data_IF_428426334297
#
_entry.id   IF_428426334297
#
_cell.length_a   1.000
_cell.length_b   1.000
_cell.length_c   1.000
_cell.angle_alpha   90.00
_cell.angle_beta   90.00
_cell.angle_gamma   90.00
#
_symmetry.space_group_name_H-M   'P 1'
#
loop_
_entity.id
_entity.type
_entity.pdbx_description
1 polymer ?
#
# COMPACT_ATOMS: atom_id res chain seq x y z
N UNK A 1 -12.27 14.15 -5.01
CA UNK A 1 -12.66 14.96 -6.28
C UNK A 1 -13.37 16.01 -6.26
N UNK A 2 -13.34 16.89 -7.42
CA UNK A 2 -14.37 17.90 -7.49
C UNK A 2 -15.54 18.25 -6.95
N UNK A 3 -16.18 17.10 -7.17
CA UNK A 3 -17.47 16.75 -6.79
C UNK A 3 -17.77 16.67 -5.10
N UNK A 4 -16.33 16.32 -4.16
CA UNK A 4 -16.83 16.80 -2.84
C UNK A 4 -16.48 18.45 -2.29
N UNK A 5 -15.94 18.94 -3.10
CA UNK A 5 -15.42 20.35 -2.58
C UNK A 5 -16.19 21.50 -1.82
N UNK A 6 -18.03 21.31 -2.81
CA UNK A 6 -18.74 22.10 -2.37
C UNK A 6 -19.01 21.51 -1.04
N UNK A 7 -19.06 20.52 -0.35
CA UNK A 7 -19.41 19.64 0.62
C UNK A 7 -18.61 19.78 1.91
N UNK A 8 -17.44 19.74 1.24
CA UNK A 8 -16.06 19.92 2.12
C UNK A 8 -16.20 21.51 2.87
N UNK A 9 -16.24 22.57 1.90
CA UNK A 9 -16.38 23.87 2.15
C UNK A 9 -17.44 24.63 3.21
N UNK A 10 -18.11 23.65 3.02
CA UNK A 10 -19.85 23.76 3.90
C UNK A 10 -19.89 23.19 5.42
N UNK A 11 -18.62 22.29 5.67
CA UNK A 11 -18.40 21.03 6.59
C UNK A 11 -19.28 19.90 6.73
N UNK A 12 -20.00 19.93 5.38
CA UNK A 12 -20.97 19.07 5.19
C UNK A 12 -20.19 17.19 5.62
N UNK A 13 -20.45 16.36 6.47
CA UNK A 13 -20.51 15.04 6.34
C UNK A 13 -20.68 14.45 5.00
N UNK A 14 -19.46 13.67 4.83
CA UNK A 14 -20.12 13.13 3.32
C UNK A 14 -20.03 10.90 3.55
N UNK A 15 -21.12 10.51 3.66
CA UNK A 15 -20.60 9.59 3.53
C UNK A 15 -20.67 8.66 1.92
N UNK A 16 -20.13 7.75 2.17
CA UNK A 16 -19.49 6.86 0.96
C UNK A 16 -19.90 5.52 1.58
N UNK A 17 -20.64 5.36 0.84
CA UNK A 17 -21.86 3.34 0.95
C UNK A 17 -21.53 2.59 -0.43
N UNK A 18 -21.29 1.43 -0.33
CA UNK A 18 -21.63 0.93 -1.30
C UNK A 18 -23.01 0.43 -1.66
N UNK A 19 -23.28 0.09 -2.82
CA UNK A 19 -24.87 0.11 -3.68
C UNK A 19 -24.92 -1.38 -3.62
N UNK A 20 -24.12 -2.28 -3.84
CA UNK A 20 -24.42 -3.86 -3.91
C UNK A 20 -23.97 -4.15 -2.57
N UNK A 21 -23.98 -3.36 -1.26
CA UNK A 21 -23.93 -4.29 0.32
C UNK A 21 -24.49 -2.99 0.95
N UNK A 22 -25.70 -2.74 1.06
CA UNK A 22 -26.53 -1.22 1.50
C UNK A 22 -25.99 -1.28 3.31
N UNK A 23 -25.92 -2.69 3.69
CA UNK A 23 -25.91 -3.04 5.61
C UNK A 23 -24.77 -2.39 5.63
N UNK A 24 -24.06 -2.63 4.47
CA UNK A 24 -22.46 -1.33 5.50
C UNK A 24 -22.47 0.01 5.13
N UNK A 25 -22.12 0.44 7.07
CA UNK A 25 -22.54 1.24 7.33
C UNK A 25 -21.60 2.55 6.15
N UNK A 26 -20.47 2.21 5.91
CA UNK A 26 -19.54 2.70 4.63
C UNK A 26 -18.55 3.90 5.40
N UNK A 27 -17.78 5.24 4.35
CA UNK A 27 -16.97 5.68 5.11
C UNK A 27 -17.54 7.11 5.03
N UNK A 28 -17.17 7.28 6.64
CA UNK A 28 -17.65 9.23 6.85
C UNK A 28 -16.56 9.48 6.89
N UNK A 29 -16.71 10.76 6.12
CA UNK A 29 -15.58 11.76 5.42
C UNK A 29 -16.03 13.32 6.51
N UNK A 30 -15.38 13.93 7.65
CA UNK A 30 -16.00 15.61 7.61
C UNK A 30 -14.39 15.81 8.47
N UNK A 31 -14.99 16.76 8.97
CA UNK A 31 -13.59 17.69 9.43
C UNK A 31 -13.18 17.32 11.30
N UNK A 32 -13.96 16.35 11.56
CA UNK A 32 -13.12 15.72 13.11
C UNK A 32 -12.26 14.63 12.93
N UNK A 33 -12.18 14.55 11.58
CA UNK A 33 -11.44 12.59 11.54
C UNK A 33 -11.58 11.87 12.65
N UNK A 34 -11.04 10.62 11.80
CA UNK A 34 -11.32 9.20 12.56
C UNK A 34 -10.12 9.14 14.01
N UNK A 35 -10.60 8.31 14.79
CA UNK A 35 -9.47 8.11 15.56
C UNK A 35 -8.46 7.12 14.63
N UNK A 36 -7.39 6.81 14.72
CA UNK A 36 -6.07 5.92 13.93
C UNK A 36 -4.61 6.84 13.86
N UNK A 37 -4.00 6.37 13.25
CA UNK A 37 -2.63 7.07 13.30
C UNK A 37 -2.59 7.98 12.36
N UNK A 38 -1.36 8.64 12.31
CA UNK A 38 -1.24 10.16 11.15
C UNK A 38 -1.34 9.71 10.06
N UNK A 39 -1.44 8.49 9.50
CA UNK A 39 -1.59 8.04 8.06
C UNK A 39 -3.20 8.16 8.07
N UNK A 40 -4.07 8.77 7.10
CA UNK A 40 -5.12 8.06 7.27
C UNK A 40 -5.90 7.40 5.64
N UNK A 41 -4.93 7.50 4.42
CA UNK A 41 -5.58 7.27 3.41
C UNK A 41 -3.78 6.59 2.60
N UNK A 42 -4.08 5.84 1.43
CA UNK A 42 -2.89 5.48 0.82
C UNK A 42 -4.03 5.53 -0.73
N UNK A 43 -3.18 6.66 -1.39
CA UNK A 43 -3.51 6.85 -2.86
C UNK A 43 -2.90 6.43 -3.86
N UNK A 44 -3.29 5.48 -4.94
CA UNK A 44 -2.28 5.07 -6.35
C UNK A 44 -2.83 5.76 -7.38
N UNK A 45 -2.15 6.47 -8.13
CA UNK A 45 -2.14 7.23 -9.23
C UNK A 45 -1.61 6.07 -10.17
N UNK A 46 -2.22 5.71 -11.46
CA UNK A 46 -1.19 4.96 -12.51
C UNK A 46 -1.11 5.70 -13.61
N UNK A 47 -0.98 4.58 -14.77
CA UNK A 47 -0.48 5.33 -16.23
C UNK A 47 -0.07 6.97 -16.80
N UNK A 48 1.16 6.98 -15.58
CA UNK A 48 1.77 8.20 -15.46
C UNK A 48 3.30 7.82 -16.00
N UNK A 49 4.21 8.80 -16.75
CA UNK A 49 5.58 8.81 -16.90
C UNK A 49 5.93 10.13 -15.80
N UNK A 50 7.53 9.81 -15.95
CA UNK A 50 8.36 10.80 -15.13
C UNK A 50 9.19 11.60 -16.41
N UNK A 51 8.87 13.00 -16.67
CA UNK A 51 9.52 13.68 -17.66
C UNK A 51 10.64 14.64 -16.93
N UNK A 52 11.82 14.53 -17.00
CA UNK A 52 13.42 15.11 -16.39
C UNK A 52 13.82 15.78 -17.58
N UNK A 53 13.92 16.93 -16.98
CA UNK A 53 15.04 17.94 -17.85
C UNK A 53 15.88 18.35 -16.80
N UNK A 54 17.08 18.06 -17.44
CA UNK A 54 18.56 17.55 -16.79
C UNK A 54 19.75 18.73 -17.81
N UNK A 55 20.74 18.99 -16.83
CA UNK A 55 21.72 20.24 -17.22
C UNK A 55 22.69 20.41 -16.05
N UNK A 56 23.53 20.33 -16.02
CA UNK A 56 24.57 21.26 -15.42
C UNK A 56 24.52 23.05 -15.66
N UNK A 57 24.11 23.45 -16.62
CA UNK A 57 23.58 24.76 -16.75
C UNK A 57 21.94 25.43 -16.11
N UNK A 58 21.38 24.26 -15.45
CA UNK A 58 20.50 24.70 -14.67
C UNK A 58 20.59 25.57 -12.94
N UNK A 59 21.79 25.29 -12.65
CA UNK A 59 22.32 25.42 -11.46
C UNK A 59 22.35 27.16 -11.46
N UNK A 60 21.32 27.49 -10.36
CA UNK A 60 21.49 28.96 -9.97
C UNK A 60 20.84 30.24 -11.08
N UNK A 61 20.02 29.61 -12.08
CA UNK A 61 19.68 29.98 -13.56
C UNK A 61 17.85 30.52 -12.70
N UNK A 62 17.86 31.66 -12.10
CA UNK A 62 16.49 31.85 -11.86
C UNK A 62 15.62 31.63 -13.27
N UNK A 63 14.41 31.33 -12.73
CA UNK A 63 13.19 31.44 -13.61
C UNK A 63 12.90 30.10 -14.23
N UNK A 64 13.95 29.13 -14.67
CA UNK A 64 14.15 27.41 -15.03
C UNK A 64 12.85 27.38 -14.82
N UNK A 65 12.31 27.25 -13.43
CA UNK A 65 11.40 26.10 -13.48
C UNK A 65 9.71 26.57 -13.99
N UNK A 66 10.03 27.97 -13.86
CA UNK A 66 9.12 28.90 -14.51
C UNK A 66 8.97 28.44 -15.92
N UNK A 67 10.41 28.62 -16.67
CA UNK A 67 9.88 28.43 -18.21
C UNK A 67 9.40 26.64 -18.59
N UNK A 68 9.96 25.74 -17.48
CA UNK A 68 9.61 24.14 -17.95
C UNK A 68 7.97 24.56 -17.57
N UNK A 69 7.65 25.14 -16.55
CA UNK A 69 5.95 24.74 -16.31
C UNK A 69 4.88 26.00 -16.99
N UNK A 70 5.58 26.82 -17.59
CA UNK A 70 4.97 27.62 -18.84
C UNK A 70 4.95 27.13 -20.16
N UNK A 71 6.16 26.31 -20.61
CA UNK A 71 5.88 25.95 -21.64
C UNK A 71 4.86 24.31 -21.88
N UNK A 72 4.78 23.62 -20.83
CA UNK A 72 3.96 22.90 -20.34
C UNK A 72 2.25 23.26 -20.08
N UNK A 73 2.13 24.04 -19.54
CA UNK A 73 1.01 25.04 -19.45
C UNK A 73 0.31 25.42 -20.54
N UNK A 74 1.54 26.22 -21.76
CA UNK A 74 0.82 26.09 -23.27
C UNK A 74 0.38 24.92 -23.98
N UNK A 75 0.91 23.73 -23.41
CA UNK A 75 0.72 22.68 -24.17
C UNK A 75 -0.76 22.44 -23.68
N UNK A 76 -1.04 22.65 -22.37
CA UNK A 76 -2.15 21.90 -21.83
C UNK A 76 -2.29 20.46 -21.42
N UNK A 77 -0.85 20.38 -20.61
CA UNK A 77 -0.81 19.06 -20.26
C UNK A 77 -0.16 19.61 -18.79
N UNK A 78 -1.24 18.40 -17.94
CA UNK A 78 -1.59 18.71 -16.32
C UNK A 78 -0.30 18.11 -15.71
N UNK A 79 0.67 18.63 -14.89
CA UNK A 79 1.41 17.78 -13.65
C UNK A 79 0.54 17.28 -12.67
N UNK A 80 1.21 16.07 -12.60
CA UNK A 80 0.65 15.72 -10.95
C UNK A 80 1.51 15.81 -9.97
N UNK A 81 2.70 15.63 -10.34
CA UNK A 81 3.73 15.70 -8.69
C UNK A 81 5.32 16.46 -9.59
N UNK A 82 5.77 17.22 -9.05
CA UNK A 82 7.21 17.50 -9.46
C UNK A 82 8.07 17.32 -8.05
N UNK A 83 9.36 17.11 -8.78
CA UNK A 83 10.27 17.09 -7.36
C UNK A 83 11.65 17.88 -8.45
N UNK A 84 12.32 18.21 -7.25
CA UNK A 84 13.41 19.23 -7.96
C UNK A 84 14.64 18.69 -6.67
N UNK A 85 15.50 18.48 -7.09
CA UNK A 85 17.04 18.07 -6.07
C UNK A 85 17.22 19.40 -5.84
N UNK A 86 17.93 19.89 -4.42
CA UNK A 86 18.63 20.60 -4.11
C UNK A 86 19.83 21.35 -4.85
N UNK A 87 20.08 20.50 -5.77
CA UNK A 87 21.28 21.00 -6.44
C UNK A 87 20.85 21.57 -7.74
N UNK A 88 19.45 22.02 -8.14
CA UNK A 88 19.31 22.38 -9.37
C UNK A 88 19.45 22.07 -10.28
N UNK A 89 20.18 20.85 -10.39
CA UNK A 89 20.50 19.76 -12.22
C UNK A 89 19.24 19.54 -12.28
N UNK A 90 18.43 18.93 -11.88
CA UNK A 90 17.18 18.26 -12.51
C UNK A 90 15.69 19.08 -12.06
N UNK A 91 14.32 19.28 -13.02
CA UNK A 91 13.46 19.06 -12.61
C UNK A 91 13.17 17.97 -13.28
N UNK A 92 12.13 17.54 -12.27
CA UNK A 92 10.82 15.92 -12.82
C UNK A 92 9.70 16.62 -12.55
N UNK A 93 8.99 16.39 -13.56
CA UNK A 93 7.61 16.32 -13.70
C UNK A 93 7.08 15.07 -13.88
N UNK A 94 6.03 14.43 -12.87
CA UNK A 94 4.85 13.61 -13.31
C UNK A 94 4.13 13.86 -14.19
N UNK A 95 3.67 13.24 -15.35
CA UNK A 95 2.79 13.63 -16.31
C UNK A 95 1.55 12.22 -16.46
N UNK A 96 0.38 12.34 -17.11
CA UNK A 96 0.25 11.64 -17.53
C UNK A 96 1.03 10.66 -19.17
N UNK A 97 0.70 9.46 -19.06
CA UNK A 97 1.80 8.81 -20.00
C UNK A 97 1.48 9.04 -21.46
N UNK A 98 0.36 9.19 -21.63
CA UNK A 98 -0.22 9.37 -23.11
C UNK A 98 0.22 11.29 -23.45
N UNK A 99 0.52 11.63 -22.31
CA UNK A 99 1.05 13.24 -22.55
C UNK A 99 2.74 13.11 -22.64
N UNK A 100 3.48 12.25 -22.56
CA UNK A 100 4.60 11.95 -22.09
C UNK A 100 5.66 12.59 -23.25
N UNK A 101 5.33 12.47 -24.56
CA UNK A 101 6.28 12.58 -26.05
C UNK A 101 5.59 14.11 -26.33
N UNK A 102 4.40 14.54 -25.65
CA UNK A 102 4.18 16.27 -26.05
C UNK A 102 5.27 17.21 -24.95
N UNK A 103 5.01 16.81 -23.92
CA UNK A 103 5.70 16.85 -23.13
C UNK A 103 7.54 17.01 -23.32
N UNK A 104 7.75 16.11 -23.81
CA UNK A 104 9.34 16.08 -24.31
C UNK A 104 9.46 17.20 -25.14
N UNK A 105 8.94 17.17 -26.22
CA UNK A 105 8.51 18.10 -27.42
C UNK A 105 8.61 19.32 -27.07
N UNK A 106 8.10 19.99 -26.19
CA UNK A 106 7.66 20.94 -26.27
C UNK A 106 9.24 21.57 -25.32
N UNK A 107 9.34 21.01 -24.45
CA UNK A 107 11.01 21.09 -23.43
C UNK A 107 11.69 21.02 -24.64
N UNK A 108 12.22 20.28 -25.38
CA UNK A 108 13.03 20.65 -26.04
C UNK A 108 13.23 21.39 -26.67
N UNK A 109 11.92 21.93 -27.29
CA UNK A 109 11.48 22.98 -28.02
C UNK A 109 12.13 24.61 -27.23
N UNK A 110 11.78 24.62 -26.03
CA UNK A 110 11.77 25.91 -25.20
C UNK A 110 13.24 25.69 -24.65
N UNK A 111 14.38 24.79 -24.52
CA UNK A 111 15.18 24.85 -24.01
C UNK A 111 16.55 24.24 -25.65
N UNK A 112 15.92 24.75 -26.59
CA UNK A 112 16.31 24.66 -27.72
C UNK A 112 17.79 25.31 -27.57
N UNK A 113 18.05 26.37 -27.07
CA UNK A 113 19.83 27.30 -26.71
C UNK A 113 20.25 26.55 -25.91
N UNK A 114 19.94 26.22 -24.82
CA UNK A 114 20.51 25.72 -23.94
C UNK A 114 21.31 24.21 -23.85
N UNK A 115 20.19 23.04 -25.02
CA UNK A 115 21.09 22.22 -25.46
C UNK A 115 21.88 22.48 -26.14
N UNK A 116 21.51 23.52 -27.54
CA UNK A 116 23.06 23.40 -28.23
C UNK A 116 23.86 24.17 -27.64
N UNK A 117 23.65 24.94 -26.86
CA UNK A 117 25.66 25.27 -25.54
C UNK A 117 25.50 24.49 -24.87
N UNK A 118 24.79 23.17 -24.42
CA UNK A 118 25.33 21.84 -23.94
C UNK A 118 25.03 22.23 -22.38
N UNK A 119 24.61 23.25 -21.58
CA UNK A 119 23.76 23.69 -20.70
C UNK A 119 22.85 22.25 -20.09
N UNK A 120 22.01 22.46 -21.07
CA UNK A 120 21.14 21.18 -20.58
C UNK A 120 21.27 20.32 -21.25
N UNK A 121 21.51 18.75 -21.08
CA UNK A 121 21.86 17.51 -21.22
C UNK A 121 20.75 17.21 -22.24
N UNK A 122 19.66 17.15 -21.76
CA UNK A 122 18.04 16.36 -22.45
C UNK A 122 17.05 16.64 -21.84
N UNK A 123 16.06 16.11 -22.49
CA UNK A 123 14.97 15.74 -21.64
C UNK A 123 14.36 14.30 -21.72
N UNK A 124 14.57 13.38 -20.75
CA UNK A 124 14.22 12.43 -20.52
C UNK A 124 12.48 11.71 -20.15
N UNK A 125 12.50 10.55 -21.08
CA UNK A 125 11.18 10.03 -20.62
C UNK A 125 11.17 8.85 -19.64
N UNK A 126 10.63 8.39 -18.65
CA UNK A 126 10.51 7.10 -18.45
C UNK A 126 8.99 6.86 -17.67
N UNK A 127 8.30 6.06 -18.77
CA UNK A 127 7.13 5.63 -19.23
C UNK A 127 6.78 4.92 -18.16
N UNK A 128 5.47 4.08 -17.77
CA UNK A 128 5.19 3.49 -16.85
C UNK A 128 5.65 3.63 -15.23
N UNK A 129 4.98 5.00 -14.87
CA UNK A 129 5.24 5.18 -13.38
C UNK A 129 3.78 5.11 -12.91
N UNK A 130 3.63 5.01 -11.77
CA UNK A 130 2.64 4.89 -10.56
C UNK A 130 3.16 5.84 -9.04
N UNK A 131 2.08 6.85 -8.86
CA UNK A 131 2.89 7.72 -7.77
C UNK A 131 1.71 7.21 -6.96
N UNK A 132 2.24 6.26 -5.56
CA UNK A 132 1.83 6.07 -4.48
C UNK A 132 2.09 7.39 -3.38
N UNK A 133 1.07 7.74 -2.58
CA UNK A 133 1.25 8.73 -1.80
C UNK A 133 -0.13 8.36 -0.75
N UNK A 134 1.07 8.99 0.79
CA UNK A 134 0.70 8.62 1.99
C UNK A 134 -0.60 9.69 2.20
N UNK A 135 -1.42 10.12 2.74
CA UNK A 135 -2.14 11.27 3.03
C UNK A 135 -2.54 11.39 4.24
N UNK A 136 -2.41 12.28 5.32
CA UNK A 136 -3.19 12.61 6.56
C UNK A 136 -2.96 13.72 7.37
N UNK A 137 -3.58 14.10 7.94
CA UNK A 137 -3.83 15.39 8.76
C UNK A 137 -2.99 15.06 10.14
N UNK A 138 -2.77 14.15 10.63
CA UNK A 138 -1.94 13.49 11.31
C UNK A 138 -0.62 13.54 10.90
N UNK A 139 -0.14 13.54 10.38
CA UNK A 139 1.21 13.94 9.53
C UNK A 139 2.16 14.81 10.08
N UNK A 140 1.43 15.94 9.79
CA UNK A 140 2.08 17.19 10.32
C UNK A 140 2.53 17.26 11.26
N UNK A 141 4.24 17.37 11.79
CA UNK A 141 5.07 17.45 12.77
C UNK A 141 4.75 16.42 13.71
N UNK A 142 4.97 15.10 12.77
CA UNK A 142 4.88 13.43 13.25
C UNK A 142 6.42 13.28 12.64
N UNK A 143 7.20 12.92 13.54
CA UNK A 143 8.39 12.15 13.37
C UNK A 143 8.05 10.37 13.01
N UNK A 144 9.34 10.19 11.92
CA UNK A 144 9.17 9.01 11.17
C UNK A 144 8.21 8.39 10.21
N UNK A 145 6.91 9.43 10.13
CA UNK A 145 6.40 9.07 9.15
C UNK A 145 7.10 8.59 7.78
N UNK A 146 7.32 9.49 7.37
CA UNK A 146 8.01 9.21 6.05
C UNK A 146 9.32 7.63 6.06
N UNK A 147 10.00 7.56 7.06
CA UNK A 147 11.18 6.71 7.63
C UNK A 147 9.97 4.89 7.98
N UNK A 148 8.77 5.78 7.74
CA UNK A 148 7.88 4.17 8.14
C UNK A 148 7.42 3.82 6.26
N UNK A 149 7.24 4.89 5.84
CA UNK A 149 6.87 4.52 4.43
C UNK A 149 7.62 4.19 3.62
N UNK A 150 9.58 4.87 3.59
CA UNK A 150 10.23 4.58 2.76
C UNK A 150 10.61 2.83 3.31
N UNK A 151 10.82 2.88 4.90
CA UNK A 151 11.25 1.86 5.13
C UNK A 151 10.62 0.24 4.40
N UNK A 152 9.20 0.58 4.59
CA UNK A 152 8.35 -0.30 3.86
C UNK A 152 8.65 -0.88 2.64
N UNK A 153 8.30 0.26 1.68
CA UNK A 153 9.02 0.11 0.39
C UNK A 153 10.30 -0.88 0.29
N UNK A 154 11.17 0.01 0.66
CA UNK A 154 12.81 -0.83 0.32
C UNK A 154 12.49 -2.20 1.30
N UNK A 155 12.17 -2.64 2.38
CA UNK A 155 11.24 -4.12 2.27
C UNK A 155 11.02 -4.81 1.25
N UNK A 156 9.97 -4.39 0.83
CA UNK A 156 9.18 -4.61 -0.14
C UNK A 156 10.34 -5.06 -1.95
N UNK A 157 11.52 -4.41 -1.59
CA UNK A 157 12.44 -3.88 -2.44
C UNK A 157 11.42 -3.19 -3.71
N UNK A 158 11.34 -2.27 -3.61
CA UNK A 158 10.48 -1.58 -4.61
C UNK A 158 11.22 -0.11 -4.37
N UNK A 159 11.87 0.16 -6.00
CA UNK A 159 12.67 1.54 -6.09
C UNK A 159 11.82 2.54 -5.95
N UNK A 160 12.07 3.55 -5.72
CA UNK A 160 11.77 4.98 -5.55
C UNK A 160 12.27 5.56 -6.71
N UNK A 161 11.73 6.36 -7.70
CA UNK A 161 12.21 7.20 -8.67
C UNK A 161 11.67 8.63 -8.50
N UNK A 162 10.90 8.84 -7.53
CA UNK A 162 11.26 10.41 -7.23
C UNK A 162 10.21 10.67 -6.14
N UNK A 163 10.59 11.59 -5.00
CA UNK A 163 9.82 11.88 -3.85
C UNK A 163 9.24 13.65 -4.13
N UNK A 164 8.38 13.41 -3.47
CA UNK A 164 7.85 15.09 -2.90
C UNK A 164 6.78 14.79 -1.99
N UNK A 165 7.08 15.95 -1.11
CA UNK A 165 6.65 15.94 0.22
C UNK A 165 6.33 17.68 0.49
N UNK A 166 4.71 18.32 0.46
CA UNK A 166 4.87 19.44 0.75
C UNK A 166 5.24 20.41 2.01
N UNK A 167 5.48 21.31 2.19
CA UNK A 167 5.45 22.06 3.06
C UNK A 167 4.22 21.86 4.65
N UNK A 168 3.34 21.30 3.84
CA UNK A 168 2.22 21.60 4.77
C UNK A 168 2.15 19.35 5.80
N UNK A 169 3.23 18.91 5.25
CA UNK A 169 3.48 17.63 5.47
C UNK A 169 1.91 16.52 5.43
N UNK A 170 1.12 17.02 4.78
CA UNK A 170 0.23 16.45 5.04
C UNK A 170 0.03 15.36 3.87
N UNK A 171 1.14 15.60 3.27
CA UNK A 171 1.00 14.65 1.98
C UNK A 171 2.65 14.06 1.46
N UNK A 172 3.05 12.69 1.30
CA UNK A 172 4.03 12.13 1.13
C UNK A 172 4.31 11.14 -0.13
N UNK A 173 4.33 11.93 -1.39
CA UNK A 173 4.31 11.27 -2.70
C UNK A 173 5.64 10.46 -2.90
N UNK A 174 5.36 8.96 -3.57
CA UNK A 174 6.54 8.38 -4.06
C UNK A 174 6.41 8.24 -5.64
N UNK A 175 7.54 8.32 -6.57
CA UNK A 175 7.10 7.60 -8.05
C UNK A 175 8.01 6.31 -8.02
N UNK A 176 7.06 5.26 -8.86
CA UNK A 176 7.54 4.02 -8.35
C UNK A 176 7.49 3.24 -9.84
N UNK A 177 7.75 2.37 -10.34
CA UNK A 177 7.67 1.36 -11.61
C UNK A 177 6.20 0.92 -11.04
N UNK A 178 5.52 0.78 -12.09
CA UNK A 178 4.08 0.79 -12.24
C UNK A 178 3.76 -0.82 -11.96
N UNK A 179 4.82 -1.96 -12.53
CA UNK A 179 5.00 -2.97 -11.97
C UNK A 179 5.18 -3.32 -10.65
N UNK A 180 5.39 -2.94 -9.83
CA UNK A 180 5.59 -2.42 -8.42
C UNK A 180 4.48 -2.03 -7.63
N UNK A 181 3.48 -1.51 -8.47
CA UNK A 181 2.71 -0.70 -7.56
C UNK A 181 1.61 -1.50 -6.66
N UNK A 182 1.32 -2.61 -7.05
CA UNK A 182 0.48 -3.40 -6.03
C UNK A 182 0.86 -3.66 -4.72
N UNK A 183 2.74 -3.84 -4.72
CA UNK A 183 3.50 -4.27 -3.78
C UNK A 183 3.96 -3.79 -3.14
N UNK A 184 3.87 -2.20 -3.75
CA UNK A 184 4.20 -0.55 -3.05
C UNK A 184 3.17 -0.61 -1.97
N UNK A 185 1.69 -0.90 -2.70
CA UNK A 185 0.43 -0.55 -2.11
C UNK A 185 0.54 -0.77 -0.49
N UNK A 186 0.87 -2.81 -0.63
CA UNK A 186 0.36 -3.36 0.45
C UNK A 186 1.70 -3.26 1.35
N UNK A 187 2.44 -3.37 0.86
CA UNK A 187 3.57 -2.44 1.89
C UNK A 187 3.77 -1.80 2.65
N UNK A 188 2.96 -0.51 2.05
CA UNK A 188 2.84 0.72 3.20
C UNK A 188 1.64 0.91 3.76
N UNK A 189 0.62 0.07 3.19
CA UNK A 189 -0.67 -0.55 3.96
C UNK A 189 -0.31 -1.06 5.31
N UNK A 190 0.19 -2.74 4.68
CA UNK A 190 0.83 -3.17 5.99
C UNK A 190 1.77 -2.56 7.20
N UNK A 191 2.66 -1.14 6.72
CA UNK A 191 3.35 -0.64 7.58
C UNK A 191 2.86 0.48 8.78
N UNK A 192 1.51 1.12 8.32
CA UNK A 192 0.32 2.09 9.02
C UNK A 192 -0.71 1.22 9.53
N UNK A 193 -1.49 0.38 8.94
CA UNK A 193 -2.32 -0.18 9.67
C UNK A 193 -2.45 -1.51 10.42
N UNK A 194 -1.00 -2.09 9.71
CA UNK A 194 -0.86 -3.68 10.74
C UNK A 194 0.53 -3.77 11.66
N UNK A 195 0.38 -4.08 12.81
CA UNK A 195 1.59 -4.26 13.22
C UNK A 195 2.47 -5.17 12.65
N UNK A 196 3.63 -4.54 12.91
CA UNK A 196 5.36 -5.23 12.12
C UNK A 196 5.09 -7.03 12.93
N UNK A 197 4.77 -6.62 14.04
CA UNK A 197 4.17 -8.61 14.31
C UNK A 197 3.08 -9.24 13.46
N UNK A 198 2.41 -8.65 12.60
CA UNK A 198 0.93 -9.58 12.53
C UNK A 198 1.18 -10.65 11.68
N UNK A 199 0.44 -11.20 12.64
CA UNK A 199 0.74 -13.07 11.64
C UNK A 199 -0.44 -13.83 11.01
N UNK A 200 -1.03 -14.19 10.46
CA UNK A 200 -1.91 -15.17 9.95
C UNK A 200 -1.74 -15.92 9.94
N UNK A 201 -2.48 -16.68 11.19
CA UNK A 201 -2.80 -18.65 11.25
C UNK A 201 -3.75 -18.83 10.51
N UNK A 202 -3.38 -19.89 10.19
CA UNK A 202 -4.70 -21.19 10.31
C UNK A 202 -4.29 -22.71 10.65
N UNK A 203 -5.19 -23.17 11.32
CA UNK A 203 -5.25 -24.32 12.73
C UNK A 203 -5.76 -25.52 11.44
N UNK A 204 -4.99 -26.73 11.62
CA UNK A 204 -5.61 -28.04 10.94
C UNK A 204 -5.84 -28.79 12.46
N UNK A 205 -6.92 -29.66 12.18
CA UNK A 205 -7.44 -30.35 13.47
C UNK A 205 -7.86 -30.21 14.58
N UNK A 206 -8.95 -29.18 14.38
CA UNK A 206 -9.82 -28.38 15.70
C UNK A 206 -10.62 -29.81 16.52
N UNK A 207 -9.47 -30.76 16.86
CA UNK A 207 -9.58 -31.91 17.80
C UNK A 207 -9.53 -31.81 19.27
N UNK A 208 -8.81 -32.24 20.45
CA UNK A 208 -8.87 -32.27 21.08
C UNK A 208 -7.83 -31.25 21.72
N UNK A 209 -6.60 -31.15 21.05
CA UNK A 209 -5.47 -30.56 21.23
C UNK A 209 -5.66 -29.24 19.96
N UNK A 210 -5.85 -29.02 19.00
CA UNK A 210 -5.97 -27.73 18.43
C UNK A 210 -7.38 -27.18 18.93
N UNK A 211 -8.49 -27.74 19.71
CA UNK A 211 -9.74 -26.56 19.97
C UNK A 211 -9.27 -26.16 21.16
N UNK A 212 -8.61 -27.41 21.99
CA UNK A 212 -7.61 -25.96 23.22
C UNK A 212 -6.52 -25.16 23.05
N UNK A 213 -5.56 -25.30 21.71
CA UNK A 213 -5.11 -24.37 21.54
C UNK A 213 -6.23 -23.46 20.81
N UNK A 214 -6.79 -23.00 19.93
CA UNK A 214 -8.16 -22.11 19.61
C UNK A 214 -8.32 -21.37 20.67
N UNK A 215 -9.30 -22.25 21.93
CA UNK A 215 -9.38 -21.33 22.77
C UNK A 215 -8.51 -20.49 23.60
N UNK A 216 -7.28 -20.79 24.15
CA UNK A 216 -6.20 -20.82 24.51
C UNK A 216 -5.75 -19.37 23.95
N UNK A 217 -5.34 -19.35 22.08
CA UNK A 217 -5.34 -18.02 21.83
C UNK A 217 -6.82 -17.32 21.53
N UNK A 218 -7.93 -17.59 21.46
CA UNK A 218 -8.82 -16.61 21.68
C UNK A 218 -8.61 -16.04 23.02
N UNK A 219 -7.99 -16.43 23.85
CA UNK A 219 -8.42 -16.26 25.22
C UNK A 219 -6.91 -15.00 25.51
N UNK A 220 -5.92 -15.37 24.74
CA UNK A 220 -4.61 -14.52 24.89
C UNK A 220 -5.22 -13.20 23.39
N UNK A 221 -5.34 -13.61 22.46
CA UNK A 221 -5.39 -12.68 21.89
C UNK A 221 -5.19 -11.13 22.14
N UNK A 222 -6.10 -10.37 22.67
CA UNK A 222 -6.18 -9.07 23.34
C UNK A 222 -5.14 -8.58 24.60
N UNK A 223 -4.28 -9.39 25.43
CA UNK A 223 -3.11 -9.12 25.51
C UNK A 223 -2.03 -9.07 24.54
N UNK A 224 -1.70 -10.38 23.70
CA UNK A 224 -0.70 -10.36 22.75
C UNK A 224 -0.59 -9.19 22.14
N UNK A 225 -1.83 -8.37 21.56
CA UNK A 225 -2.05 -7.42 20.66
C UNK A 225 -1.52 -6.43 21.61
N UNK A 226 -1.97 -6.40 23.20
CA UNK A 226 -1.66 -4.62 23.96
C UNK A 226 -0.34 -5.06 24.56
N UNK A 227 -0.02 -5.82 24.98
CA UNK A 227 1.05 -6.33 26.04
C UNK A 227 2.32 -6.55 25.00
N UNK A 228 2.82 -7.29 23.58
CA UNK A 228 3.56 -7.52 22.86
C UNK A 228 3.82 -7.13 21.78
N UNK A 229 2.56 -6.38 20.92
CA UNK A 229 2.30 -5.66 19.86
C UNK A 229 2.48 -6.88 18.88
N UNK A 230 1.90 -7.69 19.00
CA UNK A 230 2.17 -9.26 18.50
C UNK A 230 0.31 -9.13 17.90
N UNK A 231 -0.30 -9.00 16.52
CA UNK A 231 -1.10 -9.46 16.20
C UNK A 231 -1.41 -10.50 15.50
N UNK A 232 -2.00 -11.98 15.82
CA UNK A 232 -2.02 -13.12 15.61
C UNK A 232 -3.75 -12.58 14.73
N UNK A 233 -3.59 -13.06 13.70
CA UNK A 233 -5.01 -13.31 13.10
C UNK A 233 -5.63 -14.86 12.44
N UNK A 234 -6.09 -15.20 12.93
CA UNK A 234 -7.23 -16.65 12.76
C UNK A 234 -7.72 -16.75 11.51
N UNK A 235 -7.07 -17.00 10.34
CA UNK A 235 -7.93 -16.83 8.84
C UNK A 235 -8.32 -18.09 8.52
N UNK A 236 -8.29 -19.54 9.34
CA UNK A 236 -8.64 -20.46 8.49
C UNK A 236 -8.86 -21.81 9.36
N UNK A 237 -9.77 -22.08 9.28
CA UNK A 237 -9.87 -23.58 10.50
C UNK A 237 -10.19 -24.73 9.51
N UNK A 238 -9.44 -26.09 9.19
CA UNK A 238 -9.56 -26.91 8.99
C UNK A 238 -10.10 -28.26 9.63
N UNK A 239 -10.92 -28.86 9.35
CA UNK A 239 -11.33 -30.28 10.18
C UNK A 239 -10.92 -31.06 9.50
N UNK A 240 -11.63 -32.51 9.34
CA UNK A 240 -11.65 -33.54 8.46
C UNK A 240 -12.67 -33.38 7.25
N UNK A 241 -13.24 -32.45 7.58
CA UNK A 241 -14.36 -32.60 6.56
C UNK A 241 -14.98 -31.29 6.44
N UNK A 242 -14.50 -30.27 6.90
CA UNK A 242 -14.82 -28.68 7.12
C UNK A 242 -13.68 -27.93 6.98
N UNK A 243 -13.76 -26.99 6.19
CA UNK A 243 -12.93 -25.56 6.14
C UNK A 243 -13.53 -24.67 6.19
N UNK A 244 -13.22 -23.76 7.22
CA UNK A 244 -13.90 -22.31 7.40
C UNK A 244 -12.61 -21.33 6.99
N UNK A 245 -12.52 -20.77 5.93
CA UNK A 245 -11.76 -19.29 5.33
C UNK A 245 -12.60 -17.89 6.27
N UNK A 246 -11.73 -17.25 7.02
CA UNK A 246 -12.19 -15.80 7.57
C UNK A 246 -11.81 -14.46 6.66
N UNK A 247 -12.59 -13.74 7.09
CA UNK A 247 -12.58 -12.69 6.65
C UNK A 247 -11.26 -11.84 7.47
N UNK A 248 -11.28 -10.67 7.16
CA UNK A 248 -10.22 -9.83 7.92
C UNK A 248 -10.74 -9.49 9.03
N UNK A 249 -11.90 -9.82 9.88
CA UNK A 249 -12.41 -9.54 11.00
C UNK A 249 -12.39 -10.49 12.02
N UNK A 250 -11.68 -9.98 13.22
CA UNK A 250 -11.68 -10.93 14.68
C UNK A 250 -13.04 -11.83 14.61
N UNK A 251 -13.21 -13.16 14.71
CA UNK A 251 -14.17 -13.94 14.83
C UNK A 251 -13.88 -14.92 16.29
N UNK A 252 -14.91 -13.75 17.25
CA UNK A 252 -15.12 -14.30 18.83
C UNK A 252 -15.50 -16.05 19.28
N UNK A 253 -15.96 -16.55 18.29
CA UNK A 253 -16.84 -17.93 17.98
C UNK A 253 -16.22 -18.54 17.20
N UNK A 254 -15.14 -19.58 17.10
CA UNK A 254 -14.75 -20.36 16.06
C UNK A 254 -15.80 -21.40 16.12
N UNK A 255 -16.11 -21.87 17.32
CA UNK A 255 -16.84 -23.28 17.20
C UNK A 255 -18.27 -23.13 16.52
N UNK A 256 -19.08 -21.68 16.70
CA UNK A 256 -19.99 -21.29 15.88
C UNK A 256 -19.92 -21.62 14.37
N UNK A 257 -18.52 -20.66 14.13
CA UNK A 257 -17.98 -20.67 12.88
C UNK A 257 -17.99 -22.05 12.16
N UNK A 258 -16.65 -23.34 13.02
CA UNK A 258 -16.81 -24.39 12.10
C UNK A 258 -18.14 -24.82 12.14
N UNK A 259 -19.64 -24.73 12.49
CA UNK A 259 -20.76 -25.42 12.57
C UNK A 259 -21.08 -25.33 11.42
N UNK A 260 -21.04 -24.21 10.98
CA UNK A 260 -21.62 -23.31 9.69
C UNK A 260 -20.82 -23.70 8.65
N UNK A 261 -19.60 -24.35 8.65
CA UNK A 261 -18.46 -23.61 7.48
C UNK A 261 -19.14 -25.22 6.50
N UNK A 262 -19.27 -24.60 5.11
CA UNK A 262 -19.20 -25.69 4.35
C UNK A 262 -18.57 -27.17 4.45
N UNK A 263 -18.72 -28.16 4.02
CA UNK A 263 -18.15 -29.78 3.54
C UNK A 263 -17.41 -29.62 2.59
N UNK A 264 -16.60 -29.54 2.82
CA UNK A 264 -15.29 -29.38 1.77
C UNK A 264 -14.19 -28.85 2.42
N UNK A 265 -13.31 -29.24 2.76
CA UNK A 265 -12.00 -29.48 3.04
C UNK A 265 -10.91 -29.70 1.60
N UNK A 266 -10.41 -28.79 1.16
CA UNK A 266 -9.09 -28.49 0.23
C UNK A 266 -8.05 -27.61 1.06
N UNK A 267 -7.37 -28.34 1.26
CA UNK A 267 -6.06 -27.72 1.76
C UNK A 267 -5.37 -26.62 1.16
N UNK A 268 -5.21 -27.11 -0.20
CA UNK A 268 -4.69 -26.11 -0.99
C UNK A 268 -5.33 -24.57 -0.91
N UNK A 269 -6.00 -24.69 -0.83
CA UNK A 269 -7.18 -22.92 -0.80
C UNK A 269 -6.78 -22.32 0.44
N UNK A 270 -5.50 -23.12 1.41
CA UNK A 270 -5.35 -22.49 2.74
C UNK A 270 -4.34 -21.42 2.59
N UNK A 271 -3.12 -22.17 1.96
CA UNK A 271 -2.01 -21.43 1.44
C UNK A 271 -2.55 -20.14 0.43
N UNK A 272 -3.25 -20.31 -0.37
CA UNK A 272 -3.48 -19.33 -1.21
C UNK A 272 -3.99 -18.25 -0.23
N UNK A 273 -5.11 -18.50 0.52
CA UNK A 273 -5.85 -17.55 1.35
C UNK A 273 -5.13 -17.22 2.93
N UNK A 274 -4.20 -17.39 3.21
CA UNK A 274 -2.83 -16.84 3.81
C UNK A 274 -2.10 -15.87 3.29
N UNK A 275 -1.69 -16.21 2.10
CA UNK A 275 -1.05 -15.13 1.15
C UNK A 275 -1.75 -13.96 0.72
N UNK A 276 -2.76 -14.33 0.11
CA UNK A 276 -3.84 -13.45 -0.35
C UNK A 276 -4.23 -12.28 0.56
N UNK A 277 -3.96 -12.30 1.42
CA UNK A 277 -3.59 -10.89 3.05
C UNK A 277 -2.74 -10.54 2.50
N UNK A 278 -2.78 -8.87 3.07
CA UNK A 278 -1.73 -8.03 2.79
C UNK A 278 -0.90 -8.79 4.61
N UNK A 279 -0.38 -9.22 4.53
CA UNK A 279 -0.41 -10.02 5.75
C UNK A 279 1.06 -10.21 6.12
N UNK A 280 2.30 -9.55 7.02
CA UNK A 280 3.84 -9.88 6.59
C UNK A 280 4.48 -11.32 6.96
N UNK A 281 3.17 -12.39 7.77
CA UNK A 281 3.94 -13.66 8.20
C UNK A 281 2.30 -14.48 7.75
N UNK A 282 2.90 -15.72 7.62
CA UNK A 282 2.03 -16.58 7.77
C UNK A 282 2.25 -18.09 8.06
N UNK A 283 1.55 -18.42 9.15
CA UNK A 283 1.74 -20.08 9.92
C UNK A 283 0.59 -20.62 10.16
N UNK A 284 1.04 -21.90 9.73
CA UNK A 284 -0.20 -23.01 9.65
C UNK A 284 0.57 -24.15 10.81
N UNK A 285 -0.23 -23.83 11.69
CA UNK A 285 -0.35 -24.71 13.24
C UNK A 285 -1.40 -26.35 12.81
N UNK A 286 -0.54 -27.57 12.66
CA UNK A 286 -1.36 -28.83 12.36
C UNK A 286 -1.19 -29.37 13.93
N UNK A 287 -2.76 -29.70 14.40
CA UNK A 287 -3.00 -30.47 15.21
C UNK A 287 -3.29 -31.57 14.75
N UNK A 288 -2.97 -32.00 13.65
CA UNK A 288 -4.00 -33.47 13.09
C UNK A 288 -3.21 -34.56 13.65
N UNK A 289 -3.85 -35.04 13.64
CA UNK A 289 -2.78 -37.10 13.47
C UNK A 289 -2.80 -37.72 12.22
N UNK A 290 -2.71 -36.59 11.02
CA UNK A 290 -3.43 -37.46 9.89
C UNK A 290 -1.60 -37.28 8.51
N UNK A 291 -0.53 -38.15 8.20
CA UNK A 291 0.36 -38.02 7.75
C UNK A 291 -0.26 -37.41 6.15
N UNK A 292 -1.50 -37.26 5.79
CA UNK A 292 -2.02 -36.82 4.44
C UNK A 292 -1.90 -34.62 4.61
N UNK A 293 -1.73 -34.39 5.81
CA UNK A 293 -1.45 -32.75 6.05
C UNK A 293 -0.16 -32.72 5.80
N UNK A 294 1.01 -33.45 6.37
CA UNK A 294 2.08 -33.38 6.18
C UNK A 294 2.82 -33.39 4.64
N UNK A 295 2.21 -34.24 3.86
CA UNK A 295 2.68 -33.97 2.10
C UNK A 295 2.49 -32.76 2.08
N UNK A 296 1.73 -31.78 2.46
CA UNK A 296 1.70 -30.43 1.92
C UNK A 296 2.83 -29.34 2.64
N UNK A 297 3.67 -29.67 3.28
CA UNK A 297 4.48 -29.10 4.23
C UNK A 297 5.51 -28.37 3.03
N UNK A 298 6.13 -29.18 2.19
CA UNK A 298 6.99 -28.53 1.47
C UNK A 298 6.49 -27.82 0.63
N UNK A 299 5.14 -27.66 0.35
CA UNK A 299 4.92 -26.81 -1.00
C UNK A 299 4.83 -25.49 0.13
N UNK A 300 4.17 -25.10 1.47
CA UNK A 300 3.65 -24.50 2.24
C UNK A 300 4.79 -23.45 2.81
N UNK A 301 5.87 -24.29 2.94
CA UNK A 301 7.77 -23.87 3.66
C UNK A 301 7.88 -23.09 2.37
N UNK A 302 8.01 -23.58 0.85
CA UNK A 302 8.50 -22.85 -0.26
C UNK A 302 7.92 -21.76 -0.77
N UNK A 303 6.25 -21.83 -0.46
CA UNK A 303 5.67 -20.22 -0.42
C UNK A 303 5.76 -19.12 0.56
N UNK A 304 6.63 -19.79 1.66
CA UNK A 304 7.15 -18.76 3.07
C UNK A 304 6.00 -18.38 3.90
N UNK A 305 5.40 -20.07 3.86
CA UNK A 305 4.25 -19.99 4.90
C UNK A 305 4.76 -20.82 6.10
N UNK A 306 5.45 -20.37 7.41
CA UNK A 306 5.60 -21.04 8.95
C UNK A 306 5.12 -22.24 8.76
N UNK A 307 5.50 -23.86 9.27
CA UNK A 307 4.65 -24.80 9.94
C UNK A 307 4.82 -25.44 11.23
N UNK A 308 3.86 -25.26 12.34
CA UNK A 308 4.39 -25.84 13.30
C UNK A 308 3.36 -27.05 13.84
N UNK A 309 4.01 -27.70 14.12
CA UNK A 309 3.14 -29.57 14.45
C UNK A 309 3.47 -29.61 16.12
N UNK A 310 3.03 -30.15 16.95
CA UNK A 310 3.06 -30.48 18.26
C UNK A 310 4.17 -31.56 17.94
#
# INVERSE_FOLDING_TARGET
>A
PQTMTPAIARGLPILMRNSFNPSFAGTRIDAEGGAGGPVKGLTLNAGLALVSLEGAGLIGVPGTAERVFAALHAAKISVVMISQGSSEHSICSVVREADAEAARTVLLDEFARELGSAQVQGVQVVPGISVLAAVGDGMAGTPGVAAQLFGALARARVNIRAIAQGASERNISAAIAASDATRALRAAHAAFWLSPQTVALAVIGPGKVGAALLDQLQAALPRLRSDANIDLRLRAIAGSDKLWLCGHRDHPDWRARMAEAPVATDLSNIASHLLDTHMPHAAIIDCSASDAVAQHYPEWLAAGIHVITP
#
